data_IF_773450871691
#
_entry.id   IF_773450871691
#
_cell.length_a   1.000
_cell.length_b   1.000
_cell.length_c   1.000
_cell.angle_alpha   90.00
_cell.angle_beta   90.00
_cell.angle_gamma   90.00
#
_symmetry.space_group_name_H-M   'P 1'
#
loop_
_entity.id
_entity.type
_entity.pdbx_description
1 polymer ?
#
# COMPACT_ATOMS: atom_id res chain seq x y z
N UNK A 1 -4.04 8.95 5.88
CA UNK A 1 -4.95 10.41 5.65
C UNK A 1 -5.64 10.39 6.95
N UNK A 2 -6.78 9.35 6.91
CA UNK A 2 -7.68 9.37 8.10
C UNK A 2 -6.81 9.50 9.66
N UNK A 3 -6.17 8.77 9.89
CA UNK A 3 -5.29 8.49 10.99
C UNK A 3 -4.63 9.24 11.31
N UNK A 4 -4.07 10.39 10.42
CA UNK A 4 -3.15 11.52 10.78
C UNK A 4 -4.28 12.73 11.27
N UNK A 5 -5.04 12.93 10.41
CA UNK A 5 -5.90 13.87 10.90
C UNK A 5 -6.67 14.15 12.69
N UNK A 6 -7.74 13.12 12.17
CA UNK A 6 -7.95 12.28 13.48
C UNK A 6 -6.61 12.70 15.09
N UNK A 7 -5.57 11.94 14.69
CA UNK A 7 -4.28 12.00 15.73
C UNK A 7 -4.23 13.48 15.96
N UNK A 8 -3.56 13.94 14.75
CA UNK A 8 -2.84 15.00 15.27
C UNK A 8 -3.82 16.65 14.87
N UNK A 9 -4.87 16.85 14.47
CA UNK A 9 -6.07 18.09 14.35
C UNK A 9 -6.99 17.44 15.76
N UNK A 10 -7.44 16.32 15.76
CA UNK A 10 -8.26 16.55 16.47
C UNK A 10 -8.03 16.02 18.13
N UNK A 11 -7.37 14.83 18.31
CA UNK A 11 -6.80 14.11 19.58
C UNK A 11 -5.50 14.87 20.09
N UNK A 12 -4.32 15.69 19.57
CA UNK A 12 -3.42 15.65 20.13
C UNK A 12 -3.41 17.18 19.97
N UNK A 13 -3.90 17.64 19.05
CA UNK A 13 -4.09 19.00 18.66
C UNK A 13 -3.19 19.56 18.43
N UNK A 14 -2.01 19.25 17.45
CA UNK A 14 -0.59 20.36 17.70
C UNK A 14 -0.53 20.79 16.07
N UNK A 15 -1.25 20.44 15.51
CA UNK A 15 -1.54 20.81 14.23
C UNK A 15 -3.23 21.33 13.96
N UNK A 16 -3.37 22.47 13.53
CA UNK A 16 -4.77 22.65 13.20
C UNK A 16 -5.12 22.38 11.56
N UNK A 17 -6.18 22.18 11.51
CA UNK A 17 -7.31 21.87 9.77
C UNK A 17 -6.38 22.87 9.03
N UNK A 18 -7.05 24.32 9.39
CA UNK A 18 -6.03 25.34 8.37
C UNK A 18 -4.57 25.23 7.75
N UNK A 19 -3.92 24.89 8.87
CA UNK A 19 -2.90 24.59 9.04
C UNK A 19 -2.03 23.51 7.56
N UNK A 20 -3.10 22.32 8.21
CA UNK A 20 -2.87 21.18 7.16
C UNK A 20 -3.64 21.50 5.79
N UNK A 21 -4.29 22.11 5.58
CA UNK A 21 -4.95 22.57 4.23
C UNK A 21 -3.69 23.88 3.57
N UNK A 22 -3.68 24.43 4.39
CA UNK A 22 -2.50 25.68 3.45
C UNK A 22 -1.23 24.58 3.33
N UNK A 23 -0.55 23.61 4.29
CA UNK A 23 0.59 22.81 3.97
C UNK A 23 0.55 21.65 2.35
N UNK A 24 -0.97 21.56 2.63
CA UNK A 24 -1.17 20.82 1.31
C UNK A 24 -1.44 21.22 0.01
N UNK A 25 -1.78 22.60 -0.19
CA UNK A 25 -1.90 23.55 -0.91
C UNK A 25 -0.70 23.37 -1.61
N UNK A 26 0.57 23.92 -0.69
CA UNK A 26 1.58 24.03 -1.16
C UNK A 26 2.40 22.92 -1.40
N UNK A 27 2.00 21.84 -1.70
CA UNK A 27 2.51 20.46 -1.64
C UNK A 27 3.38 20.20 -0.70
N UNK A 28 3.92 21.07 0.61
CA UNK A 28 4.66 20.53 1.63
C UNK A 28 5.83 21.80 1.56
N UNK A 29 5.93 22.37 0.47
CA UNK A 29 6.84 23.78 0.52
C UNK A 29 6.71 24.74 1.72
N UNK A 30 8.05 24.34 2.08
CA UNK A 30 7.94 25.54 3.70
C UNK A 30 7.32 24.83 4.93
N UNK A 31 6.65 23.79 4.66
CA UNK A 31 6.12 22.98 5.59
C UNK A 31 6.82 21.75 6.26
N UNK A 32 7.95 21.39 6.17
CA UNK A 32 8.58 20.19 6.16
C UNK A 32 8.15 19.73 7.50
N UNK A 33 8.43 20.00 8.65
CA UNK A 33 8.44 19.87 9.96
C UNK A 33 6.73 19.13 10.19
N UNK A 34 5.69 19.88 9.60
CA UNK A 34 4.62 19.70 9.93
C UNK A 34 4.25 18.40 8.89
N UNK A 35 4.66 18.12 7.65
CA UNK A 35 4.99 17.07 6.87
C UNK A 35 5.24 15.58 7.40
N UNK A 36 6.73 15.88 8.42
CA UNK A 36 7.21 14.89 9.33
C UNK A 36 6.30 14.49 10.42
N UNK A 37 5.40 15.46 11.07
CA UNK A 37 4.88 14.71 11.76
C UNK A 37 3.51 14.34 11.00
N UNK A 38 2.70 14.29 9.87
CA UNK A 38 2.20 13.26 9.40
C UNK A 38 2.99 12.29 8.76
N UNK A 39 3.75 12.30 8.31
CA UNK A 39 4.69 10.78 7.96
C UNK A 39 4.79 10.20 9.05
N UNK A 40 4.88 10.53 10.24
CA UNK A 40 5.39 10.09 11.62
C UNK A 40 4.00 9.57 12.85
N UNK A 41 2.55 9.57 12.23
CA UNK A 41 1.73 9.08 12.23
C UNK A 41 1.15 8.29 12.09
N UNK A 42 0.39 7.48 12.91
CA UNK A 42 0.20 5.94 12.69
C UNK A 42 -0.56 5.48 11.49
N UNK A 43 0.06 4.49 10.27
CA UNK A 43 0.15 4.02 9.29
C UNK A 43 -0.49 2.83 9.10
N UNK A 44 -1.48 2.16 8.65
CA UNK A 44 -1.68 0.80 7.68
C UNK A 44 -0.80 -0.23 7.48
N UNK A 45 -0.57 -1.23 7.86
CA UNK A 45 0.38 -2.28 7.60
C UNK A 45 1.08 -2.48 8.47
N UNK A 46 0.67 -1.84 10.01
CA UNK A 46 1.80 -2.00 11.29
C UNK A 46 1.33 -2.96 12.38
N UNK A 47 -0.15 -3.75 12.04
CA UNK A 47 -0.97 -4.01 13.31
C UNK A 47 -1.36 -2.94 14.23
N UNK A 48 -1.66 -2.03 13.51
CA UNK A 48 -1.89 -0.74 14.54
C UNK A 48 -3.62 -0.54 14.62
N UNK A 49 -4.11 -1.08 15.38
CA UNK A 49 -6.01 -0.95 15.64
C UNK A 49 -6.06 0.42 15.24
N UNK A 50 -5.88 1.27 15.90
CA UNK A 50 -6.15 2.47 15.92
C UNK A 50 -5.91 3.28 14.60
N UNK A 51 -5.42 2.72 13.81
CA UNK A 51 -5.53 2.92 12.39
C UNK A 51 -6.57 1.68 11.32
N UNK A 52 -6.36 0.15 11.71
CA UNK A 52 -6.57 -0.29 11.04
C UNK A 52 -8.43 -0.35 11.28
N UNK A 53 -8.51 -0.46 12.59
CA UNK A 53 -9.93 -0.03 12.57
C UNK A 53 -10.58 1.29 11.73
N UNK A 54 -9.90 2.20 11.48
CA UNK A 54 -10.61 3.20 10.63
C UNK A 54 -10.79 2.59 9.14
N UNK A 55 -9.63 2.48 8.58
CA UNK A 55 -9.64 1.60 7.12
C UNK A 55 -10.81 0.57 6.92
N UNK A 56 -11.15 -0.24 8.36
CA UNK A 56 -12.56 -1.52 8.30
C UNK A 56 -13.82 -0.45 8.42
N UNK A 57 -13.54 0.57 9.18
CA UNK A 57 -15.14 1.74 9.26
C UNK A 57 -15.43 1.93 7.79
N UNK A 58 -14.21 2.57 7.11
CA UNK A 58 -14.70 3.24 6.17
C UNK A 58 -15.16 1.80 5.04
N UNK A 59 -14.38 0.82 4.92
CA UNK A 59 -14.60 -0.37 3.86
C UNK A 59 -16.06 -0.49 4.20
N UNK A 60 -16.27 -0.75 5.51
CA UNK A 60 -17.94 -1.64 6.06
C UNK A 60 -18.94 -0.25 5.56
N UNK A 61 -18.14 0.83 6.07
CA UNK A 61 -19.46 1.92 5.66
C UNK A 61 -19.72 2.15 3.79
N UNK A 62 -19.09 2.42 3.25
CA UNK A 62 -18.94 2.58 1.76
C UNK A 62 -19.34 1.50 0.83
N UNK A 63 -19.33 -0.08 1.63
CA UNK A 63 -20.50 -1.31 0.63
C UNK A 63 -21.65 -0.91 1.44
N UNK A 64 -21.79 -1.00 2.60
CA UNK A 64 -23.51 -0.62 3.50
C UNK A 64 -24.15 0.56 2.57
N UNK A 65 -23.19 1.77 1.81
CA UNK A 65 -23.19 2.64 1.13
C UNK A 65 -24.39 2.04 -0.33
N UNK A 66 -23.52 1.48 -0.90
CA UNK A 66 -23.21 0.78 -2.58
C UNK A 66 -24.10 -0.41 -2.33
N UNK A 67 -24.66 -1.05 -1.57
CA UNK A 67 -25.63 -1.92 -1.62
C UNK A 67 -26.54 -1.47 -1.66
N UNK A 68 -27.38 -0.38 -1.31
CA UNK A 68 -28.42 0.25 -0.92
C UNK A 68 -28.81 0.82 -2.84
N UNK A 69 -28.30 0.35 -3.94
CA UNK A 69 -28.09 0.41 -5.08
C UNK A 69 -28.43 -0.63 -5.88
N UNK A 70 -29.40 -1.40 -6.50
CA UNK A 70 -29.44 -1.60 -7.52
C UNK A 70 -28.81 -1.83 -9.25
N UNK A 71 -28.59 -2.91 -9.91
CA UNK A 71 -28.20 -2.68 -11.17
C UNK A 71 -29.47 -3.12 -11.54
N UNK A 72 -29.92 -2.85 -13.15
CA UNK A 72 -30.60 -3.54 -14.10
C UNK A 72 -31.72 -4.80 -13.97
N UNK A 73 -30.70 -5.61 -13.57
CA UNK A 73 -31.55 -6.72 -13.28
C UNK A 73 -32.01 -7.01 -11.50
N UNK A 74 -31.99 -6.00 -10.88
CA UNK A 74 -32.53 -5.97 -9.67
C UNK A 74 -31.58 -6.38 -8.97
N UNK A 75 -30.40 -6.95 -8.90
CA UNK A 75 -29.42 -7.16 -7.94
C UNK A 75 -28.41 -5.95 -7.37
N UNK A 76 -28.01 -6.01 -5.76
CA UNK A 76 -27.32 -5.16 -5.47
C UNK A 76 -26.30 -4.96 -5.72
N UNK A 77 -25.32 -3.87 -5.69
CA UNK A 77 -24.13 -3.22 -6.26
C UNK A 77 -22.98 -3.71 -5.27
N UNK A 78 -21.59 -4.45 -5.45
CA UNK A 78 -20.86 -4.63 -4.77
C UNK A 78 -19.83 -4.10 -5.06
N UNK A 79 -18.58 -3.61 -4.16
CA UNK A 79 -17.86 -2.95 -3.97
C UNK A 79 -16.37 -3.92 -4.02
N UNK A 80 -15.83 -3.67 -4.97
CA UNK A 80 -14.41 -4.57 -5.47
C UNK A 80 -13.51 -3.62 -5.37
N UNK A 81 -12.34 -4.11 -5.06
CA UNK A 81 -11.20 -3.12 -4.44
C UNK A 81 -10.20 -3.24 -5.56
N UNK A 82 -10.40 -3.99 -6.56
CA UNK A 82 -8.97 -4.39 -7.72
C UNK A 82 -8.45 -2.98 -8.24
N UNK A 83 -7.41 -2.68 -8.44
CA UNK A 83 -6.72 -1.42 -8.75
C UNK A 83 -5.72 -1.97 -9.68
N UNK A 84 -5.54 -2.68 -10.55
CA UNK A 84 -4.48 -3.53 -11.46
C UNK A 84 -4.04 -2.54 -12.63
N UNK A 85 -2.90 -1.75 -11.78
CA UNK A 85 -2.35 -1.15 -12.58
C UNK A 85 -2.81 0.75 -12.37
N UNK A 86 -3.77 0.81 -12.58
CA UNK A 86 -4.70 2.54 -12.33
C UNK A 86 -4.01 3.30 -11.10
N UNK A 87 -3.43 2.37 -10.18
CA UNK A 87 -3.13 3.01 -8.73
C UNK A 87 -1.98 3.94 -9.60
N UNK A 88 -0.87 3.78 -10.43
CA UNK A 88 0.11 4.32 -10.98
C UNK A 88 -1.03 6.17 -11.51
N UNK A 89 -1.65 5.67 -12.20
CA UNK A 89 -2.12 6.95 -12.82
C UNK A 89 -2.77 7.80 -12.03
N UNK A 90 -3.76 7.47 -11.14
CA UNK A 90 -4.51 8.05 -9.85
C UNK A 90 -3.75 8.84 -8.82
N UNK A 91 -2.19 7.71 -8.89
CA UNK A 91 -1.39 8.67 -7.49
C UNK A 91 -0.58 9.51 -8.40
N UNK A 92 0.19 9.73 -9.90
CA UNK A 92 -0.12 11.33 -10.12
C UNK A 92 -0.71 12.00 -10.51
N UNK A 93 -2.19 11.50 -10.66
CA UNK A 93 -3.26 12.70 -10.36
C UNK A 93 -3.33 13.18 -9.42
N UNK A 94 -2.82 13.02 -8.35
CA UNK A 94 -3.64 13.15 -6.80
C UNK A 94 -2.57 14.20 -6.46
N UNK A 95 -3.26 15.32 -5.42
CA UNK A 95 -2.13 16.42 -5.38
C UNK A 95 -1.92 15.80 -3.95
N UNK A 96 -1.46 16.99 -3.00
CA UNK A 96 -0.99 16.27 -1.48
C UNK A 96 -1.71 15.96 -0.38
N UNK A 97 -1.28 14.82 0.08
CA UNK A 97 -2.22 14.36 0.99
C UNK A 97 -2.14 14.52 2.50
N UNK A 98 -2.89 14.18 3.25
CA UNK A 98 -3.06 14.44 5.00
C UNK A 98 -2.11 13.18 5.58
N UNK A 99 -1.55 12.09 5.00
CA UNK A 99 -0.42 10.95 5.38
C UNK A 99 0.83 11.61 4.60
N UNK A 100 1.33 13.02 4.19
CA UNK A 100 2.58 13.74 3.74
C UNK A 100 2.88 13.45 2.83
N UNK A 101 2.25 12.63 1.83
CA UNK A 101 2.14 12.02 -0.04
C UNK A 101 2.14 13.80 -0.56
N UNK A 102 3.44 14.15 -1.22
CA UNK A 102 3.68 15.16 -1.96
C UNK A 102 2.80 14.93 -3.24
N UNK A 103 2.69 15.92 -4.17
CA UNK A 103 1.78 16.20 -5.27
C UNK A 103 2.24 15.04 -6.35
N UNK A 104 1.89 14.09 -7.67
CA UNK A 104 2.13 13.88 -8.38
C UNK A 104 3.35 12.22 -7.85
N UNK A 105 3.00 12.37 -6.87
CA UNK A 105 4.24 10.81 -5.84
C UNK A 105 3.12 9.63 -6.04
N UNK A 106 3.74 8.66 -6.84
CA UNK A 106 3.04 7.21 -7.04
C UNK A 106 3.11 6.22 -5.80
N UNK A 107 4.36 6.19 -5.16
CA UNK A 107 4.66 5.84 -3.93
C UNK A 107 3.60 6.03 -2.69
N UNK A 108 2.43 7.11 -3.09
CA UNK A 108 1.95 6.87 -1.60
C UNK A 108 0.60 6.11 -1.48
N UNK A 109 0.07 5.55 -3.04
CA UNK A 109 -1.22 5.01 -3.38
C UNK A 109 -0.23 3.46 -2.58
N UNK A 110 -1.31 2.51 -2.37
CA UNK A 110 -0.75 1.27 -2.71
C UNK A 110 -0.96 0.55 -3.63
N UNK A 111 -0.47 -0.54 -4.25
CA UNK A 111 -0.09 -1.22 -5.42
C UNK A 111 -1.81 -2.11 -5.44
N UNK A 112 -1.73 -2.72 -4.18
CA UNK A 112 -2.87 -3.27 -4.62
C UNK A 112 -4.05 -2.45 -3.45
N UNK A 113 -5.35 -3.52 -3.25
CA UNK A 113 -6.23 -3.10 -2.89
C UNK A 113 -6.60 -2.39 -1.05
N UNK A 114 -5.84 -3.56 -0.73
CA UNK A 114 -5.85 -3.27 0.90
C UNK A 114 -4.50 -3.69 1.44
N UNK A 115 -3.40 -2.85 0.36
CA UNK A 115 -1.76 -3.04 0.82
C UNK A 115 -1.52 -1.71 1.57
N UNK A 116 -0.30 -2.03 2.42
CA UNK A 116 0.06 0.11 2.89
C UNK A 116 0.27 0.36 1.53
N UNK A 117 0.90 2.10 1.87
CA UNK A 117 1.40 2.74 1.14
C UNK A 117 2.95 2.09 0.79
N UNK A 118 3.45 2.17 -0.16
CA UNK A 118 4.92 1.81 -0.12
C UNK A 118 5.69 2.21 0.58
N UNK A 119 6.72 2.10 1.26
CA UNK A 119 7.82 2.16 2.40
C UNK A 119 7.15 2.39 4.03
N UNK A 120 5.61 2.14 4.02
CA UNK A 120 4.76 2.79 5.28
C UNK A 120 4.50 1.95 6.04
N UNK A 121 4.81 0.59 5.96
CA UNK A 121 4.82 -0.77 6.91
C UNK A 121 5.81 -0.88 6.86
N UNK A 122 6.36 -0.86 8.30
CA UNK A 122 7.67 -0.94 9.11
C UNK A 122 7.90 -2.28 9.95
N UNK A 123 6.45 -2.35 10.26
CA UNK A 123 6.89 -3.72 11.60
C UNK A 123 7.32 -5.01 10.14
N UNK A 124 7.08 -5.22 9.19
CA UNK A 124 7.47 -6.92 8.90
C UNK A 124 6.01 -7.09 8.20
N UNK A 125 6.45 -8.32 8.02
CA UNK A 125 5.62 -8.90 6.90
C UNK A 125 4.34 -9.44 7.69
N UNK A 126 4.08 -9.92 9.02
CA UNK A 126 3.02 -10.71 9.44
C UNK A 126 2.48 -9.45 10.28
N UNK A 127 3.17 -8.06 10.41
CA UNK A 127 1.99 -7.19 11.14
C UNK A 127 0.94 -6.69 9.89
N UNK A 128 1.72 -6.60 8.51
CA UNK A 128 1.07 -6.19 6.55
C UNK A 128 -0.07 -7.21 7.10
N UNK A 129 -0.14 -8.46 6.85
CA UNK A 129 -1.25 -9.39 6.64
C UNK A 129 -2.43 -9.55 7.84
N UNK A 130 -2.02 -9.22 9.33
CA UNK A 130 -2.39 -8.97 10.38
C UNK A 130 -3.85 -7.52 10.13
N UNK A 131 -3.15 -6.47 9.84
CA UNK A 131 -3.52 -5.22 9.06
C UNK A 131 -4.57 -5.73 8.60
N UNK A 132 -4.32 -6.18 7.06
CA UNK A 132 -5.15 -6.88 6.64
C UNK A 132 -6.14 -7.41 6.83
N UNK A 133 -6.30 -8.59 7.67
CA UNK A 133 -6.80 -9.70 7.92
C UNK A 133 -7.72 -8.97 9.12
N UNK A 134 -7.94 -7.60 9.54
CA UNK A 134 -8.91 -6.74 10.40
C UNK A 134 -9.73 -6.27 9.49
N UNK A 135 -9.59 -6.18 8.25
CA UNK A 135 -10.88 -5.38 7.50
C UNK A 135 -11.59 -6.23 6.61
N UNK A 136 -12.65 -6.07 6.76
CA UNK A 136 -13.45 -7.39 6.00
C UNK A 136 -13.25 -7.32 4.86
N UNK A 137 -13.21 -9.04 4.50
CA UNK A 137 -13.38 -9.29 2.83
C UNK A 137 -14.45 -8.61 2.37
N UNK A 138 -14.73 -8.35 1.57
CA UNK A 138 -15.23 -8.07 0.46
C UNK A 138 -15.06 -8.48 -0.76
N UNK A 139 -15.26 -8.24 -1.71
CA UNK A 139 -15.01 -9.66 -2.97
C UNK A 139 -13.63 -9.37 -3.93
N UNK A 140 -12.80 -8.35 -2.86
CA UNK A 140 -11.51 -8.66 -3.80
C UNK A 140 -10.61 -8.22 -2.66
N UNK A 141 -9.74 -8.66 -2.43
CA UNK A 141 -8.37 -8.33 -1.28
C UNK A 141 -6.67 -8.40 -2.17
N UNK A 142 -6.33 -7.52 -2.62
CA UNK A 142 -5.06 -7.84 -3.30
C UNK A 142 -3.95 -6.80 -2.78
N UNK A 143 -3.08 -7.89 -1.88
CA UNK A 143 -1.91 -7.53 -1.49
C UNK A 143 -0.62 -7.85 -2.01
N UNK A 144 0.41 -7.02 -2.09
CA UNK A 144 1.62 -6.96 -2.45
C UNK A 144 2.73 -6.63 -2.02
N UNK A 145 3.61 -8.17 -1.77
CA UNK A 145 4.87 -8.00 -0.91
C UNK A 145 5.88 -8.10 -2.32
N UNK A 146 7.21 -7.31 -1.48
CA UNK A 146 8.08 -8.05 -2.02
C UNK A 146 9.20 -8.43 -0.49
N UNK A 147 9.89 -9.55 -1.13
CA UNK A 147 11.27 -10.50 -0.52
C UNK A 147 12.25 -10.41 -1.08
N UNK A 148 13.55 -10.38 -0.28
CA UNK A 148 14.56 -10.59 -0.38
C UNK A 148 14.99 -12.16 -0.97
N UNK A 149 15.39 -12.53 -1.47
CA UNK A 149 15.55 -13.85 -1.98
C UNK A 149 15.93 -14.70 -1.31
N UNK A 150 16.74 -14.24 -0.46
CA UNK A 150 17.99 -15.14 0.56
C UNK A 150 16.62 -14.65 2.17
N UNK A 151 15.61 -14.44 2.06
CA UNK A 151 14.20 -15.42 3.20
C UNK A 151 13.70 -16.27 2.29
N UNK A 152 13.91 -16.54 0.98
CA UNK A 152 13.23 -17.91 0.66
C UNK A 152 13.83 -19.28 0.68
N UNK A 153 15.42 -18.96 1.56
CA UNK A 153 16.66 -20.04 1.02
C UNK A 153 16.61 -20.60 2.87
N UNK A 154 17.31 -21.74 3.04
CA UNK A 154 17.51 -22.37 3.84
C UNK A 154 16.27 -22.45 4.91
N UNK A 155 16.69 -21.84 6.30
CA UNK A 155 15.58 -22.35 7.66
C UNK A 155 14.77 -20.78 7.32
N UNK A 156 14.85 -20.65 6.63
CA UNK A 156 13.49 -18.80 6.60
C UNK A 156 12.21 -19.55 5.62
N UNK A 157 13.01 -20.76 4.87
CA UNK A 157 11.73 -21.31 4.13
C UNK A 157 10.67 -21.26 5.22
N UNK A 158 11.17 -22.33 6.32
CA UNK A 158 10.08 -22.69 7.26
C UNK A 158 9.86 -21.27 7.86
N UNK A 159 10.20 -20.48 8.53
CA UNK A 159 9.65 -19.06 8.27
C UNK A 159 8.74 -18.75 7.51
N UNK A 160 8.92 -18.44 6.23
CA UNK A 160 7.37 -18.27 5.17
C UNK A 160 6.44 -19.32 5.06
N UNK A 161 6.38 -20.59 5.11
CA UNK A 161 5.40 -21.23 5.29
C UNK A 161 4.64 -21.19 6.09
N UNK A 162 4.97 -20.78 7.74
CA UNK A 162 4.48 -20.54 8.72
C UNK A 162 3.60 -18.62 8.56
N UNK A 163 4.01 -18.21 8.18
CA UNK A 163 3.57 -16.82 7.82
C UNK A 163 2.50 -16.91 6.69
N UNK A 164 2.37 -18.02 5.30
CA UNK A 164 1.66 -18.65 4.35
C UNK A 164 0.68 -19.03 5.28
N UNK A 165 0.89 -20.13 6.24
CA UNK A 165 -0.37 -20.53 7.09
C UNK A 165 -1.28 -19.22 7.79
N UNK A 166 0.13 -18.23 8.39
CA UNK A 166 -0.85 -17.08 9.17
C UNK A 166 -1.71 -16.08 8.48
N UNK A 167 -1.03 -16.10 7.09
CA UNK A 167 -2.09 -15.22 6.23
C UNK A 167 -3.62 -15.91 5.90
N UNK A 168 -3.63 -17.54 5.61
CA UNK A 168 -5.17 -18.24 5.54
C UNK A 168 -5.48 -18.14 6.75
N UNK A 169 -4.99 -18.21 7.83
CA UNK A 169 -5.80 -18.39 9.13
C UNK A 169 -6.40 -16.86 9.76
N UNK A 170 -5.92 -15.83 9.25
CA UNK A 170 -6.03 -14.30 9.37
C UNK A 170 -7.41 -14.42 8.53
N UNK A 171 -7.43 -15.29 7.73
CA UNK A 171 -9.01 -14.77 6.39
C UNK A 171 -8.51 -14.33 5.40
N UNK A 172 -7.30 -13.79 4.97
CA UNK A 172 -7.10 -12.62 4.05
C UNK A 172 -6.90 -13.75 2.74
N UNK A 173 -7.22 -13.04 1.35
CA UNK A 173 -7.91 -13.26 0.03
C UNK A 173 -6.57 -13.94 -0.61
N UNK A 174 -5.98 -12.75 -1.14
CA UNK A 174 -4.95 -12.80 -1.78
C UNK A 174 -4.15 -12.37 -1.79
N UNK A 175 -2.90 -12.84 -1.96
CA UNK A 175 -1.32 -12.07 -1.77
C UNK A 175 -0.94 -12.36 -2.94
N UNK A 176 0.36 -11.62 -3.45
CA UNK A 176 1.12 -11.81 -4.34
C UNK A 176 2.52 -11.11 -4.17
N UNK A 177 3.79 -11.95 -4.70
CA UNK A 177 5.16 -11.65 -4.24
C UNK A 177 5.44 -11.24 -5.34
N UNK A 178 7.18 -10.40 -4.70
CA UNK A 178 8.00 -10.08 -5.33
C UNK A 178 8.96 -10.39 -5.01
N UNK A 179 9.82 -11.28 -5.46
CA UNK A 179 11.33 -12.13 -5.09
C UNK A 179 12.13 -11.54 -5.69
N UNK A 180 12.92 -10.78 -5.49
CA UNK A 180 13.86 -9.37 -6.42
C UNK A 180 14.36 -8.51 -4.93
N UNK A 181 15.55 -8.03 -5.42
CA UNK A 181 16.14 -7.51 -4.78
C UNK A 181 16.05 -5.90 -5.01
N UNK A 182 16.60 -4.89 -4.67
CA UNK A 182 16.51 -3.46 -5.21
C UNK A 182 17.99 -3.44 -5.96
N UNK A 183 18.74 -3.68 -5.94
CA UNK A 183 20.14 -3.55 -6.39
C UNK A 183 19.97 -4.35 -8.14
N UNK A 184 19.36 -5.57 -7.92
CA UNK A 184 18.95 -6.52 -9.13
C UNK A 184 18.37 -5.49 -9.99
N UNK A 185 16.52 -4.34 -9.40
CA UNK A 185 15.95 -3.77 -10.19
C UNK A 185 16.93 -2.35 -10.43
N UNK A 186 17.62 -1.98 -9.51
CA UNK A 186 18.37 -0.66 -10.42
C UNK A 186 19.44 -0.82 -11.02
N UNK A 187 20.18 -1.82 -11.05
CA UNK A 187 21.02 -1.93 -12.56
C UNK A 187 20.26 -2.74 -13.74
N UNK A 188 19.16 -3.14 -13.63
CA UNK A 188 18.10 -3.40 -14.97
C UNK A 188 17.83 -2.42 -15.17
N UNK A 189 17.40 -0.72 -14.39
CA UNK A 189 17.46 0.48 -15.15
C UNK A 189 18.12 1.13 -15.72
N UNK A 190 19.60 0.44 -15.65
CA UNK A 190 21.08 1.08 -15.93
C UNK A 190 21.03 0.34 -17.08
N UNK A 191 20.71 -1.04 -17.25
CA UNK A 191 21.48 -1.88 -18.26
C UNK A 191 20.28 -3.00 -18.42
N UNK A 192 19.23 -2.57 -19.30
CA UNK A 192 18.25 -2.87 -19.83
C UNK A 192 18.17 -4.34 -20.58
N UNK A 193 19.15 -4.17 -21.51
CA UNK A 193 19.75 -5.10 -22.47
C UNK A 193 20.17 -6.49 -21.59
N UNK A 194 20.62 -6.16 -20.80
CA UNK A 194 21.33 -7.85 -19.73
C UNK A 194 20.36 -8.42 -18.96
N UNK A 195 18.76 -7.63 -18.83
CA UNK A 195 17.70 -8.11 -17.89
C UNK A 195 16.35 -8.12 -18.89
N UNK A 196 16.70 -8.89 -19.71
CA UNK A 196 15.40 -8.73 -20.89
C UNK A 196 14.09 -9.85 -19.97
N UNK A 197 14.77 -10.72 -19.43
CA UNK A 197 14.19 -11.93 -18.90
C UNK A 197 13.58 -11.52 -17.25
N UNK A 198 13.92 -10.28 -16.81
CA UNK A 198 13.42 -9.97 -15.68
C UNK A 198 12.18 -9.68 -15.03
N UNK A 199 11.32 -10.63 -14.72
CA UNK A 199 9.78 -10.41 -14.56
C UNK A 199 9.23 -10.42 -13.35
N UNK A 200 8.32 -8.89 -13.02
CA UNK A 200 8.26 -8.53 -11.45
C UNK A 200 6.71 -8.68 -11.88
N UNK A 201 6.07 -8.86 -10.62
CA UNK A 201 4.40 -8.74 -10.41
C UNK A 201 4.33 -6.84 -10.28
N UNK A 202 3.41 -6.40 -10.96
CA UNK A 202 2.99 -5.16 -10.96
C UNK A 202 2.16 -5.07 -9.97
N UNK A 203 0.55 -4.76 -10.68
CA UNK A 203 -0.54 -5.10 -9.69
C UNK A 203 -1.41 -5.83 -10.30
N UNK A 204 -1.92 -6.85 -10.23
CA UNK A 204 -2.97 -8.25 -10.72
C UNK A 204 -2.23 -8.75 -11.90
N UNK A 205 -0.75 -8.26 -12.67
CA UNK A 205 -0.22 -8.97 -13.51
C UNK A 205 1.25 -8.46 -13.44
N UNK A 206 1.87 -9.15 -14.46
CA UNK A 206 3.20 -9.80 -14.62
C UNK A 206 3.77 -9.16 -15.41
N UNK A 207 4.89 -8.09 -15.83
CA UNK A 207 5.55 -7.80 -16.94
C UNK A 207 7.01 -7.80 -17.19
N UNK A 208 7.35 -8.02 -18.22
CA UNK A 208 9.19 -7.82 -17.88
C UNK A 208 9.67 -5.92 -17.40
N UNK A 209 10.67 -6.62 -16.34
CA UNK A 209 10.27 -5.13 -15.88
C UNK A 209 11.25 -3.65 -16.34
N UNK A 210 12.02 -4.12 -17.79
CA UNK A 210 13.06 -3.12 -18.50
C UNK A 210 11.47 -2.65 -19.52
N UNK A 211 10.67 -3.39 -20.00
CA UNK A 211 9.38 -3.18 -20.61
C UNK A 211 8.75 -1.55 -19.84
N UNK A 212 8.79 -1.75 -18.67
CA UNK A 212 7.64 -1.31 -18.09
C UNK A 212 8.40 0.46 -17.78
N UNK A 213 7.28 1.42 -18.21
CA UNK A 213 7.32 2.87 -18.13
C UNK A 213 8.20 3.00 -16.53
N UNK A 214 9.33 3.87 -16.87
CA UNK A 214 10.06 4.25 -15.66
C UNK A 214 9.86 4.52 -14.02
N UNK A 215 8.72 5.39 -14.11
CA UNK A 215 8.05 5.45 -12.97
C UNK A 215 7.28 4.37 -12.35
N UNK A 216 6.74 3.34 -13.44
CA UNK A 216 6.39 1.79 -12.52
C UNK A 216 7.47 1.31 -11.86
N UNK A 217 8.62 1.57 -13.11
CA UNK A 217 9.86 1.05 -12.21
C UNK A 217 10.54 0.95 -10.77
N UNK A 218 10.35 2.69 -10.88
CA UNK A 218 10.84 3.73 -9.55
C UNK A 218 9.93 3.07 -8.50
N UNK A 219 8.42 2.91 -8.72
CA UNK A 219 7.31 2.63 -7.97
C UNK A 219 7.52 0.76 -7.42
N UNK A 220 7.94 0.14 -8.01
CA UNK A 220 8.57 -1.24 -7.67
C UNK A 220 9.72 -1.44 -6.99
N UNK A 221 10.83 -0.34 -7.05
CA UNK A 221 11.81 -0.66 -6.52
C UNK A 221 11.96 0.15 -4.91
N UNK A 222 11.20 1.28 -4.83
CA UNK A 222 10.84 2.31 -3.46
C UNK A 222 9.35 1.18 -2.72
N UNK A 223 8.99 -0.12 -3.11
CA UNK A 223 8.41 -1.13 -2.32
C UNK A 223 9.03 -1.47 -1.44
N UNK A 224 8.49 -1.50 0.02
CA UNK A 224 8.87 -2.15 1.10
C UNK A 224 9.45 -3.55 1.24
N UNK A 225 10.80 -3.57 0.93
CA UNK A 225 11.60 -5.13 1.19
C UNK A 225 11.43 -5.81 2.68
N UNK A 226 10.47 -6.58 2.40
CA UNK A 226 10.24 -7.34 3.90
C UNK A 226 11.38 -8.56 3.81
N UNK A 227 11.20 -8.21 5.51
CA UNK A 227 12.16 -9.48 6.10
C UNK A 227 11.72 -10.16 7.49
N UNK A 228 11.91 -11.41 7.84
CA UNK A 228 11.31 -12.00 9.17
C UNK A 228 12.96 -11.28 10.28
N UNK A 229 12.24 -10.36 11.07
CA UNK A 229 13.12 -10.15 12.11
C UNK A 229 12.98 -11.40 13.28
#
# INVERSE_FOLDING_TARGET
SLAAIKKLVFEEKTITMQELLDAMKDDFEGHEELRQKLLNAPKFGNDDDYVDFIMREVDCRTQQEVQKFTNLWGYPWTLDGALAGSYYAVGTATWALPDGKREGRVQAFADGTISPAAGRDKKGPTAVIKSMGKVAPTFSQTGNQRFMPQFLEGDNKKKFAAYLKTWAELGNWHIQFNVVDSDTLRRAQKEPEKYTNLIVRVAGYSAYFVDLPKGIQDDIIARTAQSFT
#
